data_IF_908506162500
#
_entry.id   IF_908506162500
#
_cell.length_a   1.000
_cell.length_b   1.000
_cell.length_c   1.000
_cell.angle_alpha   90.00
_cell.angle_beta   90.00
_cell.angle_gamma   90.00
#
_symmetry.space_group_name_H-M   'P 1'
#
loop_
_entity.id
_entity.type
_entity.pdbx_description
1 polymer ?
#
# COMPACT_ATOMS: atom_id res chain seq x y z
N UNK A 1 -34.71 11.84 14.79
CA UNK A 1 -34.42 10.18 15.04
C UNK A 1 -32.58 10.43 15.57
N UNK A 2 -32.17 9.23 16.10
CA UNK A 2 -30.91 9.29 16.17
C UNK A 2 -30.11 8.37 14.64
N UNK A 3 -29.37 9.51 14.35
CA UNK A 3 -28.63 8.99 13.29
C UNK A 3 -27.33 7.83 13.82
N UNK A 4 -27.46 7.07 13.24
CA UNK A 4 -25.61 6.12 13.90
C UNK A 4 -25.21 5.56 12.57
N UNK A 5 -23.71 4.78 12.53
CA UNK A 5 -23.26 3.65 11.61
C UNK A 5 -23.02 2.52 12.27
N UNK A 6 -23.70 1.84 11.79
CA UNK A 6 -24.07 0.55 11.86
C UNK A 6 -22.60 -0.10 11.28
N UNK A 7 -21.76 -0.49 12.12
CA UNK A 7 -20.63 -1.15 12.28
C UNK A 7 -20.61 -2.92 12.25
N UNK A 8 -20.65 -3.86 10.97
CA UNK A 8 -20.52 -4.96 11.05
C UNK A 8 -18.88 -5.84 11.09
N UNK A 9 -18.86 -6.20 12.18
CA UNK A 9 -17.42 -6.84 11.84
C UNK A 9 -17.01 -8.20 10.56
N UNK A 10 -15.96 -8.62 10.63
CA UNK A 10 -15.49 -9.69 9.74
C UNK A 10 -15.54 -10.63 10.26
N UNK A 11 -14.92 -11.96 9.87
CA UNK A 11 -14.76 -12.98 9.63
C UNK A 11 -14.15 -14.00 11.21
N UNK A 12 -13.61 -13.16 11.82
CA UNK A 12 -13.28 -13.14 13.21
C UNK A 12 -14.47 -13.21 14.39
N UNK A 13 -15.61 -13.01 13.85
CA UNK A 13 -16.76 -13.00 14.73
C UNK A 13 -17.49 -14.66 14.94
N UNK A 14 -16.96 -15.72 14.09
CA UNK A 14 -16.89 -17.23 14.25
C UNK A 14 -15.77 -17.83 15.66
N UNK A 15 -15.18 -16.84 16.10
CA UNK A 15 -14.00 -17.46 17.05
C UNK A 15 -15.28 -16.90 18.13
N UNK A 16 -14.68 -17.82 19.60
CA UNK A 16 -15.18 -17.70 21.12
C UNK A 16 -14.13 -17.61 22.08
N UNK A 17 -14.69 -17.01 22.98
CA UNK A 17 -13.96 -16.93 24.06
C UNK A 17 -13.46 -15.78 24.61
N UNK A 18 -11.79 -15.67 24.75
CA UNK A 18 -11.17 -14.69 25.21
C UNK A 18 -10.53 -14.15 23.57
N UNK A 19 -10.21 -15.03 22.83
CA UNK A 19 -9.41 -14.54 21.64
C UNK A 19 -10.56 -13.75 20.63
N UNK A 20 -11.90 -14.17 20.98
CA UNK A 20 -12.94 -13.09 20.34
C UNK A 20 -13.16 -11.45 20.77
N UNK A 21 -12.81 -11.83 22.61
CA UNK A 21 -13.01 -10.53 23.12
C UNK A 21 -11.67 -9.45 22.92
N UNK A 22 -10.47 -10.28 22.65
CA UNK A 22 -9.18 -9.44 22.24
C UNK A 22 -9.20 -8.62 21.25
N UNK A 23 -10.14 -9.57 19.70
CA UNK A 23 -10.09 -9.05 18.68
C UNK A 23 -10.89 -7.77 18.51
N UNK A 24 -12.34 -7.83 19.38
CA UNK A 24 -13.25 -6.93 19.29
C UNK A 24 -12.22 -5.75 20.10
N UNK A 25 -11.24 -5.70 20.84
CA UNK A 25 -11.07 -5.07 21.74
C UNK A 25 -9.88 -4.23 20.77
N UNK A 26 -9.19 -4.75 20.11
CA UNK A 26 -8.49 -4.58 18.88
C UNK A 26 -9.40 -3.55 17.58
N UNK A 27 -10.14 -4.02 17.68
CA UNK A 27 -11.04 -3.49 16.16
C UNK A 27 -11.49 -2.13 16.45
N UNK A 28 -12.26 -2.14 18.19
CA UNK A 28 -12.59 -0.80 19.02
C UNK A 28 -11.59 0.83 19.00
N UNK A 29 -10.64 -0.36 19.30
CA UNK A 29 -9.21 0.87 19.07
C UNK A 29 -9.03 1.45 18.15
N UNK A 30 -8.62 0.57 17.04
CA UNK A 30 -8.97 0.90 15.80
C UNK A 30 -9.50 2.00 14.91
N UNK A 31 -11.11 2.01 15.54
CA UNK A 31 -12.33 2.24 15.15
C UNK A 31 -11.79 3.56 16.11
N UNK A 32 -11.88 3.98 16.85
CA UNK A 32 -12.02 5.02 17.65
C UNK A 32 -10.44 5.83 17.39
N UNK A 33 -9.61 5.31 17.04
CA UNK A 33 -8.57 5.88 16.36
C UNK A 33 -9.07 6.69 14.87
N UNK A 34 -9.88 5.98 14.05
CA UNK A 34 -10.41 6.29 12.87
C UNK A 34 -11.16 7.68 13.08
N UNK A 35 -11.92 7.27 14.01
CA UNK A 35 -12.87 8.18 14.14
C UNK A 35 -12.54 9.34 14.57
N UNK A 36 -10.97 9.82 15.02
CA UNK A 36 -10.70 11.10 15.57
C UNK A 36 -10.55 11.88 14.48
N UNK A 37 -10.30 11.29 13.00
CA UNK A 37 -9.81 12.03 12.00
C UNK A 37 -11.78 13.05 11.52
N UNK A 38 -12.70 11.99 12.67
CA UNK A 38 -14.68 12.92 12.37
C UNK A 38 -14.54 13.70 13.40
N UNK A 39 -13.76 14.15 14.18
CA UNK A 39 -13.75 15.02 15.90
C UNK A 39 -14.31 13.72 16.89
N UNK A 40 -14.31 12.61 16.37
CA UNK A 40 -14.56 11.66 17.73
C UNK A 40 -15.75 10.99 17.38
N UNK A 41 -16.10 9.76 17.55
CA UNK A 41 -17.05 9.09 17.98
C UNK A 41 -17.21 8.38 19.57
N UNK A 42 -19.02 8.21 19.70
CA UNK A 42 -19.53 7.37 20.85
C UNK A 42 -19.40 5.76 20.51
N UNK A 43 -18.54 5.17 21.04
CA UNK A 43 -19.06 3.75 20.16
C UNK A 43 -19.96 3.04 21.36
N UNK A 44 -20.89 1.93 20.88
CA UNK A 44 -22.07 0.78 21.55
C UNK A 44 -21.62 -0.43 20.85
N UNK A 45 -21.11 -1.52 21.57
CA UNK A 45 -20.78 -2.89 21.31
C UNK A 45 -21.94 -3.54 21.67
N UNK A 46 -22.24 -4.77 20.92
CA UNK A 46 -23.35 -5.63 20.71
C UNK A 46 -22.93 -7.15 20.21
N UNK A 47 -23.23 -7.81 20.66
CA UNK A 47 -22.57 -9.64 20.05
C UNK A 47 -22.78 -9.06 18.27
N UNK A 48 -21.66 -9.23 18.00
CA UNK A 48 -21.78 -9.07 16.24
C UNK A 48 -22.08 -7.49 15.63
N UNK A 49 -22.21 -6.61 16.12
CA UNK A 49 -21.86 -5.18 15.70
C UNK A 49 -21.42 -4.19 16.40
N UNK A 50 -21.30 -3.25 15.94
CA UNK A 50 -20.45 -1.91 16.70
C UNK A 50 -21.71 -1.09 16.62
N UNK A 51 -21.89 0.22 16.86
CA UNK A 51 -22.43 1.18 16.24
C UNK A 51 -21.17 2.33 16.90
N UNK A 52 -21.54 2.95 15.79
CA UNK A 52 -20.24 4.83 16.09
C UNK A 52 -21.92 5.84 15.95
N UNK A 53 -21.90 6.95 16.82
CA UNK A 53 -22.43 8.27 16.90
C UNK A 53 -21.51 9.41 16.78
N UNK A 54 -21.83 10.32 15.83
CA UNK A 54 -20.94 11.30 15.50
C UNK A 54 -21.64 11.52 14.39
N UNK A 55 -20.24 12.79 13.52
CA UNK A 55 -20.60 12.72 11.83
C UNK A 55 -20.86 11.29 11.05
N UNK A 56 -21.84 11.23 10.81
CA UNK A 56 -21.84 9.92 10.24
C UNK A 56 -21.66 9.58 8.83
N UNK A 57 -21.32 10.85 8.00
CA UNK A 57 -20.40 10.94 6.86
C UNK A 57 -19.21 10.61 6.73
N UNK A 58 -18.66 11.39 7.47
CA UNK A 58 -17.40 11.04 7.80
C UNK A 58 -17.32 9.78 8.74
N UNK A 59 -17.82 9.04 9.33
CA UNK A 59 -17.70 8.25 9.86
C UNK A 59 -17.82 6.61 8.90
N UNK A 60 -18.55 7.15 8.23
CA UNK A 60 -18.56 5.54 7.28
C UNK A 60 -17.42 5.51 6.33
N UNK A 61 -16.78 6.76 5.79
CA UNK A 61 -15.89 6.73 5.09
C UNK A 61 -14.54 6.46 6.00
N UNK A 62 -13.66 6.62 7.30
CA UNK A 62 -13.28 5.95 8.09
C UNK A 62 -13.42 5.08 8.68
N UNK A 63 -14.44 4.82 9.00
CA UNK A 63 -14.56 3.26 9.76
C UNK A 63 -14.49 2.21 8.33
N UNK A 64 -14.58 2.29 6.93
CA UNK A 64 -14.89 1.66 6.20
C UNK A 64 -13.42 1.06 5.85
N UNK A 65 -12.42 1.92 6.40
CA UNK A 65 -10.88 1.67 6.20
C UNK A 65 -10.52 0.99 7.46
N UNK A 66 -10.85 0.59 8.00
CA UNK A 66 -10.51 -0.57 9.53
C UNK A 66 -10.32 -1.75 8.83
N UNK A 67 -9.02 -2.55 9.20
CA UNK A 67 -9.21 -4.17 9.08
C UNK A 67 -9.99 -4.27 10.75
N UNK A 68 -10.76 -5.69 9.57
CA UNK A 68 -11.70 -6.44 10.56
C UNK A 68 -13.03 -5.80 10.33
N UNK A 69 -13.31 -4.42 9.68
CA UNK A 69 -14.41 -4.12 9.46
C UNK A 69 -15.07 -5.03 8.51
N UNK A 70 -16.19 -5.69 8.49
CA UNK A 70 -16.59 -6.12 7.16
C UNK A 70 -17.14 -5.01 6.55
N UNK A 71 -18.31 -4.29 6.85
CA UNK A 71 -18.84 -3.39 5.63
C UNK A 71 -19.30 -2.09 7.01
N UNK A 72 -20.13 -1.37 6.65
CA UNK A 72 -20.15 -0.08 7.53
C UNK A 72 -21.80 0.54 6.59
N UNK A 73 -22.56 1.02 7.42
CA UNK A 73 -24.19 1.62 6.88
C UNK A 73 -23.97 2.97 7.58
N UNK A 74 -24.30 4.21 7.39
CA UNK A 74 -25.07 4.98 7.79
C UNK A 74 -26.42 4.78 7.56
N UNK A 75 -26.86 4.55 9.29
CA UNK A 75 -28.49 4.59 9.19
C UNK A 75 -29.24 5.72 10.48
N UNK A 76 -30.36 5.26 10.27
CA UNK A 76 -31.49 6.02 10.91
C UNK A 76 -31.58 5.13 12.01
N UNK A 77 -31.98 4.86 13.39
CA UNK A 77 -32.08 3.95 14.53
C UNK A 77 -33.72 4.65 14.94
N UNK A 78 -34.44 3.83 15.43
CA UNK A 78 -35.45 4.15 16.02
C UNK A 78 -36.51 2.77 16.78
N UNK A 79 -36.66 2.73 18.26
CA UNK A 79 -37.29 1.89 19.20
C UNK A 79 -39.03 2.02 18.42
N UNK A 80 -38.83 0.40 18.27
CA UNK A 80 -40.71 -0.35 17.91
C UNK A 80 -41.11 -1.18 18.68
N UNK A 81 -42.90 -0.91 18.84
CA UNK A 81 -43.97 -1.85 19.21
C UNK A 81 -44.14 -3.05 18.19
N UNK A 82 -44.56 -2.86 17.40
CA UNK A 82 -44.71 -3.65 16.44
C UNK A 82 -44.41 -2.86 14.63
N UNK A 83 -44.55 -4.44 14.23
CA UNK A 83 -43.88 -3.95 12.61
C UNK A 83 -44.87 -2.42 11.76
N UNK A 84 -45.75 -2.46 12.00
CA UNK A 84 -46.78 -1.13 11.98
C UNK A 84 -45.72 -0.01 11.82
N UNK A 85 -45.36 0.36 13.25
CA UNK A 85 -44.21 1.49 13.47
C UNK A 85 -42.83 0.92 12.67
N UNK A 86 -42.60 0.14 12.37
CA UNK A 86 -41.08 0.45 11.29
C UNK A 86 -41.66 0.31 9.64
N UNK A 87 -42.80 0.20 9.64
CA UNK A 87 -43.39 0.10 7.89
C UNK A 87 -43.76 1.75 8.03
N UNK A 88 -44.50 2.31 8.87
CA UNK A 88 -44.51 4.01 9.05
C UNK A 88 -43.30 4.85 8.84
N UNK A 89 -42.36 3.98 9.79
CA UNK A 89 -41.05 5.32 9.41
C UNK A 89 -40.46 4.70 8.37
N UNK A 90 -40.21 3.45 7.69
CA UNK A 90 -40.00 3.14 6.80
C UNK A 90 -40.18 3.96 5.11
N UNK A 91 -41.66 4.10 5.24
CA UNK A 91 -42.43 4.88 4.50
C UNK A 91 -42.18 6.38 4.31
N UNK A 92 -41.55 7.00 6.00
CA UNK A 92 -41.22 8.40 6.13
C UNK A 92 -40.03 8.46 5.47
N UNK A 93 -38.84 7.87 5.17
CA UNK A 93 -37.79 7.39 5.31
C UNK A 93 -37.75 7.66 3.73
N UNK A 94 -38.26 6.61 3.18
CA UNK A 94 -37.81 5.97 1.67
C UNK A 94 -39.04 6.39 0.70
N UNK A 95 -40.41 7.03 1.31
CA UNK A 95 -41.30 7.10 -0.46
C UNK A 95 -41.22 8.16 -1.44
N UNK A 96 -40.10 9.33 -0.88
CA UNK A 96 -39.58 9.57 -1.89
C UNK A 96 -38.07 9.41 -2.59
N UNK A 97 -37.73 8.36 -1.98
CA UNK A 97 -36.63 7.80 -2.83
C UNK A 97 -36.98 6.49 -3.79
N UNK A 98 -38.43 5.89 -3.53
CA UNK A 98 -38.94 5.01 -4.14
C UNK A 98 -39.42 5.41 -5.30
N UNK A 99 -40.01 6.41 -5.47
CA UNK A 99 -41.35 7.14 -6.05
C UNK A 99 -40.69 6.78 -7.32
N UNK A 100 -41.41 6.20 -8.50
CA UNK A 100 -41.24 5.71 -9.81
C UNK A 100 -39.98 5.10 -9.99
N UNK A 101 -39.18 4.00 -8.96
CA UNK A 101 -38.47 3.37 -9.34
C UNK A 101 -38.72 1.64 -9.02
N UNK A 102 -38.00 0.98 -9.63
CA UNK A 102 -38.10 -0.51 -9.15
C UNK A 102 -37.22 -0.54 -8.16
N UNK A 103 -37.68 -1.17 -6.72
CA UNK A 103 -37.07 -1.45 -5.44
C UNK A 103 -37.25 -3.14 -4.37
N UNK A 104 -36.09 -3.46 -3.39
CA UNK A 104 -36.45 -4.46 -2.87
C UNK A 104 -35.97 -3.83 -1.21
N UNK A 105 -36.69 -4.52 -1.08
CA UNK A 105 -36.56 -4.57 0.32
C UNK A 105 -36.11 -5.73 1.32
N UNK A 106 -34.49 -5.28 1.90
CA UNK A 106 -33.87 -6.51 2.70
C UNK A 106 -33.92 -6.58 3.87
N UNK A 107 -34.66 -7.44 4.55
CA UNK A 107 -34.50 -7.54 6.38
C UNK A 107 -33.83 -8.16 6.52
N UNK A 108 -33.07 -7.90 7.84
CA UNK A 108 -32.34 -8.92 8.80
C UNK A 108 -32.87 -8.52 10.13
N UNK A 109 -33.12 -9.94 10.60
CA UNK A 109 -33.59 -10.24 12.06
C UNK A 109 -32.82 -10.80 13.29
N UNK A 110 -32.29 -10.25 14.28
CA UNK A 110 -31.44 -10.73 14.98
C UNK A 110 -31.92 -11.07 16.37
N UNK A 111 -32.95 -11.87 17.20
CA UNK A 111 -33.60 -11.73 18.38
C UNK A 111 -34.82 -12.51 18.38
N UNK A 112 -35.76 -12.95 19.42
CA UNK A 112 -36.88 -13.39 19.30
C UNK A 112 -38.10 -12.36 18.92
N UNK A 113 -38.95 -12.60 18.32
CA UNK A 113 -40.26 -11.63 17.96
C UNK A 113 -41.46 -12.41 17.31
N UNK A 114 -42.31 -11.80 17.52
CA UNK A 114 -44.08 -12.22 16.99
C UNK A 114 -43.86 -12.13 15.74
N UNK A 115 -42.87 -11.43 15.06
CA UNK A 115 -42.89 -11.61 12.99
C UNK A 115 -41.76 -11.83 13.08
N UNK A 116 -41.77 -12.24 11.49
CA UNK A 116 -40.86 -12.65 10.62
C UNK A 116 -40.44 -11.56 9.65
N UNK A 117 -38.83 -11.89 9.41
CA UNK A 117 -38.38 -10.55 8.12
C UNK A 117 -39.35 -10.59 7.29
N UNK A 118 -39.93 -11.28 6.66
CA UNK A 118 -40.51 -11.24 5.73
C UNK A 118 -41.84 -10.81 5.87
N UNK A 119 -42.50 -10.79 7.04
CA UNK A 119 -43.68 -9.67 7.43
C UNK A 119 -43.19 -8.16 7.52
N UNK A 120 -41.94 -8.24 8.29
CA UNK A 120 -41.69 -6.54 8.00
C UNK A 120 -41.62 -6.13 6.83
N UNK A 121 -40.64 -6.98 5.51
CA UNK A 121 -40.38 -6.61 4.08
C UNK A 121 -41.90 -6.43 3.78
N UNK A 122 -43.04 -7.55 3.95
CA UNK A 122 -44.26 -6.84 2.97
C UNK A 122 -44.61 -5.86 3.56
N UNK A 123 -44.82 -5.39 4.70
CA UNK A 123 -45.69 -4.28 5.38
C UNK A 123 -44.36 -3.25 5.08
N UNK A 124 -43.31 -3.03 5.01
CA UNK A 124 -42.46 -1.82 4.54
C UNK A 124 -43.00 -1.88 3.07
N UNK A 125 -42.68 -3.01 1.89
CA UNK A 125 -43.25 -2.96 0.69
C UNK A 125 -44.31 -2.40 0.49
N UNK A 126 -45.27 -2.65 1.00
CA UNK A 126 -47.08 -2.44 0.73
C UNK A 126 -46.94 -1.05 1.03
N UNK A 127 -46.22 -0.31 2.07
CA UNK A 127 -46.26 1.12 2.01
C UNK A 127 -45.35 2.00 1.02
N UNK A 128 -44.35 1.93 0.89
CA UNK A 128 -43.57 1.93 -0.58
C UNK A 128 -44.46 1.78 -1.95
N UNK A 129 -45.12 0.67 -1.92
CA UNK A 129 -46.22 0.15 -3.36
C UNK A 129 -46.93 1.39 -3.54
N UNK A 130 -47.82 1.25 -2.53
CA UNK A 130 -48.88 2.66 -2.65
C UNK A 130 -48.21 4.13 -2.52
N UNK A 131 -47.17 4.81 -2.39
CA UNK A 131 -46.48 5.64 -2.90
C UNK A 131 -46.24 5.61 -4.49
N UNK A 132 -46.33 4.54 -5.00
CA UNK A 132 -45.82 4.65 -6.74
C UNK A 132 -44.76 3.99 -6.76
N UNK A 133 -44.47 3.56 -5.89
CA UNK A 133 -43.15 2.54 -6.31
C UNK A 133 -43.50 1.32 -7.05
N UNK A 134 -42.40 0.13 -7.63
CA UNK A 134 -42.42 -0.73 -8.11
C UNK A 134 -41.82 -1.80 -7.19
N UNK A 135 -41.91 -3.42 -6.79
CA UNK A 135 -41.40 -4.16 -6.15
C UNK A 135 -40.68 -4.95 -7.30
N UNK A 136 -39.07 -5.00 -7.14
CA UNK A 136 -38.49 -6.13 -7.99
C UNK A 136 -37.40 -6.33 -7.22
N UNK A 137 -37.42 -7.90 -7.19
CA UNK A 137 -36.04 -8.68 -5.82
C UNK A 137 -34.95 -8.83 -6.54
N UNK A 138 -35.05 -8.86 -8.12
CA UNK A 138 -33.96 -9.34 -9.04
C UNK A 138 -33.17 -8.60 -9.39
N UNK A 139 -33.52 -7.48 -10.04
CA UNK A 139 -32.90 -6.34 -9.94
C UNK A 139 -33.48 -5.07 -9.79
N UNK A 140 -33.34 -4.51 -8.34
CA UNK A 140 -33.83 -3.27 -7.97
C UNK A 140 -32.93 -2.43 -8.23
N UNK A 141 -33.19 -1.19 -8.28
CA UNK A 141 -32.50 0.16 -8.84
C UNK A 141 -32.44 1.03 -7.70
N UNK A 142 -32.93 0.33 -6.55
CA UNK A 142 -32.47 0.81 -4.86
C UNK A 142 -32.80 0.13 -4.02
N UNK A 143 -32.58 -0.06 -3.42
CA UNK A 143 -32.46 -1.34 -2.07
C UNK A 143 -32.45 -0.73 -0.62
N UNK A 144 -33.77 -1.19 0.19
CA UNK A 144 -33.39 -0.53 1.41
C UNK A 144 -33.71 -1.59 2.59
N UNK A 145 -32.80 -1.27 3.05
CA UNK A 145 -32.32 -2.42 4.51
C UNK A 145 -33.01 -1.95 6.13
N UNK A 146 -33.52 -2.99 6.51
CA UNK A 146 -34.44 -2.86 7.29
C UNK A 146 -33.60 -4.19 8.48
N UNK A 147 -32.62 -3.72 9.83
CA UNK A 147 -32.03 -4.30 10.82
C UNK A 147 -32.59 -4.32 11.94
N UNK A 148 -33.67 -5.15 12.22
CA UNK A 148 -33.90 -5.76 13.50
C UNK A 148 -33.64 -6.37 14.56
N UNK A 149 -33.31 -5.72 15.61
CA UNK A 149 -32.37 -6.29 16.88
C UNK A 149 -33.26 -5.93 17.94
N UNK A 150 -33.75 -6.47 18.87
CA UNK A 150 -34.73 -6.15 20.21
C UNK A 150 -35.63 -5.63 20.03
N UNK A 151 -35.64 -4.39 20.64
CA UNK A 151 -36.87 -3.59 20.28
C UNK A 151 -36.29 -2.09 19.32
N UNK A 152 -35.35 -2.06 18.31
CA UNK A 152 -34.69 -1.17 17.68
C UNK A 152 -34.91 -1.73 16.43
N UNK A 153 -35.11 -1.06 15.65
CA UNK A 153 -34.89 -0.96 13.94
C UNK A 153 -33.99 -0.43 13.22
N UNK A 154 -33.23 -0.64 12.73
CA UNK A 154 -32.12 0.47 11.92
C UNK A 154 -32.66 0.43 10.50
N UNK A 155 -32.60 1.21 9.94
CA UNK A 155 -32.76 1.76 8.78
C UNK A 155 -31.93 2.72 7.59
N UNK A 156 -31.62 1.67 6.58
CA UNK A 156 -30.23 2.13 5.71
C UNK A 156 -30.37 1.90 4.29
N UNK A 157 -29.65 2.44 3.15
CA UNK A 157 -29.96 2.38 1.68
C UNK A 157 -28.32 2.30 1.55
N UNK A 158 -27.54 2.32 2.17
CA UNK A 158 -25.88 2.18 1.85
C UNK A 158 -25.32 1.05 2.51
N UNK A 159 -24.77 0.19 2.00
CA UNK A 159 -23.72 -0.64 2.98
C UNK A 159 -21.90 -0.44 1.86
N UNK A 160 -21.48 0.21 2.77
CA UNK A 160 -20.06 0.64 2.21
C UNK A 160 -18.98 -0.51 2.68
N UNK A 161 -18.52 -0.93 2.27
CA UNK A 161 -17.45 -2.73 2.28
C UNK A 161 -15.97 -2.20 2.86
N UNK A 162 -16.32 -2.54 3.73
CA UNK A 162 -14.65 -2.42 4.38
C UNK A 162 -13.61 -3.49 3.91
N UNK A 163 -12.42 -3.64 4.38
CA UNK A 163 -11.33 -4.19 4.12
C UNK A 163 -11.74 -5.78 4.07
N UNK A 164 -12.73 -6.24 5.50
CA UNK A 164 -12.91 -7.25 5.66
C UNK A 164 -11.70 -7.96 6.60
N UNK A 165 -11.52 -9.08 6.82
CA UNK A 165 -10.18 -9.50 7.34
C UNK A 165 -10.10 -9.94 8.80
N UNK A 166 -8.99 -9.53 9.47
CA UNK A 166 -8.89 -9.93 11.10
C UNK A 166 -8.86 -7.97 11.54
N UNK A 167 -8.51 -8.48 12.82
CA UNK A 167 -8.49 -6.86 13.40
C UNK A 167 -6.75 -6.58 13.41
N UNK A 168 -6.27 -5.66 13.00
CA UNK A 168 -4.78 -5.05 13.10
C UNK A 168 -4.28 -5.94 14.56
N UNK A 169 -3.01 -6.38 14.40
CA UNK A 169 -2.47 -6.79 15.72
C UNK A 169 -2.69 -7.77 16.07
N UNK A 170 -3.58 -8.57 15.77
CA UNK A 170 -4.18 -9.76 15.98
C UNK A 170 -3.10 -11.22 15.63
N UNK A 171 -2.44 -10.98 14.53
CA UNK A 171 -1.50 -12.27 14.33
C UNK A 171 -0.14 -11.91 13.90
N UNK A 172 0.23 -11.42 15.25
CA UNK A 172 1.63 -11.21 14.87
C UNK A 172 1.88 -9.55 14.50
N UNK A 173 3.35 -9.75 13.93
CA UNK A 173 4.20 -8.72 13.42
C UNK A 173 5.17 -9.17 12.42
N UNK A 174 5.55 -8.17 11.32
CA UNK A 174 6.03 -8.52 9.87
C UNK A 174 6.46 -7.66 9.51
N UNK A 175 7.74 -7.76 8.70
CA UNK A 175 8.39 -6.47 8.31
C UNK A 175 8.36 -6.55 6.44
N UNK A 176 7.80 -5.74 5.90
CA UNK A 176 7.12 -5.40 4.48
C UNK A 176 8.64 -4.49 3.50
N UNK A 177 9.00 -5.38 3.07
CA UNK A 177 10.14 -5.00 2.07
C UNK A 177 9.58 -4.20 0.94
N UNK A 178 9.25 -3.11 0.98
CA UNK A 178 8.47 -2.03 -0.27
C UNK A 178 9.60 -0.99 -0.78
N UNK A 179 9.51 -1.33 -2.53
CA UNK A 179 9.93 -0.39 -3.45
C UNK A 179 9.36 1.00 -3.91
N UNK A 180 8.43 1.35 -3.43
CA UNK A 180 7.99 2.11 -4.02
C UNK A 180 6.79 2.21 -5.35
N UNK A 181 6.83 0.55 -6.21
CA UNK A 181 6.34 0.24 -6.99
C UNK A 181 5.10 -0.41 -6.67
N UNK A 182 3.98 -0.53 -7.94
CA UNK A 182 2.69 -1.60 -7.09
C UNK A 182 2.49 -2.67 -6.46
N UNK A 183 3.56 -3.35 -6.22
CA UNK A 183 3.17 -4.72 -6.05
C UNK A 183 3.48 -5.05 -4.27
N UNK A 184 4.70 -3.97 -4.29
CA UNK A 184 4.79 -3.94 -2.23
C UNK A 184 3.94 -3.65 -1.49
N UNK A 185 3.43 -2.45 -1.63
CA UNK A 185 2.44 -1.90 -0.87
C UNK A 185 1.10 -2.81 -0.69
N UNK A 186 0.82 -3.44 -1.98
CA UNK A 186 -0.30 -4.36 -1.80
C UNK A 186 -0.26 -5.59 -1.44
N UNK A 187 0.83 -6.46 -1.08
CA UNK A 187 1.40 -7.05 -0.45
C UNK A 187 1.75 -7.02 1.09
N UNK A 188 2.28 -5.96 1.52
CA UNK A 188 1.72 -5.47 2.69
C UNK A 188 0.34 -5.14 3.22
N UNK A 189 -0.17 -4.64 2.48
CA UNK A 189 -1.95 -4.54 3.15
C UNK A 189 -2.65 -5.38 3.35
N UNK A 190 -2.57 -6.82 2.14
CA UNK A 190 -2.76 -7.99 2.08
C UNK A 190 -2.51 -8.36 3.89
N UNK A 191 -1.26 -7.98 4.35
CA UNK A 191 -0.89 -8.85 5.81
C UNK A 191 -1.26 -7.91 6.38
N UNK A 192 -1.88 -6.70 6.79
CA UNK A 192 -2.51 -5.91 7.62
C UNK A 192 -4.52 -6.61 7.18
N UNK A 193 -4.70 -6.66 6.60
CA UNK A 193 -5.81 -7.40 6.42
C UNK A 193 -5.84 -8.82 6.89
N UNK A 194 -5.13 -9.48 6.99
CA UNK A 194 -5.08 -10.99 7.67
C UNK A 194 -4.50 -11.10 9.24
N UNK A 195 -4.30 -9.11 9.59
CA UNK A 195 -4.15 -8.94 11.27
C UNK A 195 -3.09 -9.01 11.47
N UNK A 196 -1.95 -9.03 10.53
CA UNK A 196 -0.43 -8.76 11.18
C UNK A 196 -0.26 -7.05 11.36
N UNK A 197 0.89 -6.71 11.85
CA UNK A 197 1.03 -5.23 12.06
C UNK A 197 2.49 -5.65 11.25
N UNK A 198 2.14 -4.46 10.43
CA UNK A 198 3.24 -4.14 9.33
C UNK A 198 4.37 -3.12 9.83
N UNK A 199 5.75 -3.37 10.06
CA UNK A 199 6.63 -2.47 9.73
C UNK A 199 6.96 -2.38 8.61
N UNK A 200 7.59 -1.23 7.95
CA UNK A 200 7.98 -1.13 6.42
C UNK A 200 9.73 -1.21 6.30
N UNK A 201 10.40 -1.55 5.50
CA UNK A 201 11.89 -1.57 5.59
C UNK A 201 11.63 -1.28 3.64
N UNK A 202 12.18 0.30 3.47
CA UNK A 202 12.46 0.60 2.64
C UNK A 202 14.13 0.74 1.92
N UNK A 203 14.33 0.48 0.91
CA UNK A 203 16.06 0.75 0.63
C UNK A 203 16.16 1.20 -0.27
N UNK A 204 16.77 2.35 0.34
CA UNK A 204 17.01 3.42 -1.30
C UNK A 204 18.07 3.31 -2.13
N UNK A 205 17.99 3.56 -3.21
CA UNK A 205 19.11 3.21 -4.65
C UNK A 205 18.94 4.65 -5.13
N UNK A 206 17.80 5.66 -4.77
CA UNK A 206 17.92 6.52 -5.80
C UNK A 206 17.57 8.11 -5.72
N UNK A 207 18.47 8.34 -4.81
CA UNK A 207 19.08 9.39 -4.11
C UNK A 207 17.06 10.58 -3.32
N UNK A 208 16.95 11.58 -2.68
CA UNK A 208 16.21 12.10 -1.85
C UNK A 208 14.80 12.23 -3.02
N UNK A 209 14.59 12.05 -4.12
CA UNK A 209 13.88 12.21 -5.04
C UNK A 209 12.98 10.97 -4.98
N UNK A 210 13.39 9.96 -5.31
CA UNK A 210 12.85 8.41 -5.52
C UNK A 210 12.81 8.26 -4.04
N UNK A 211 13.50 8.47 -2.95
CA UNK A 211 12.73 8.33 -1.58
C UNK A 211 11.61 8.93 -1.25
N UNK A 212 11.24 10.42 -1.46
CA UNK A 212 10.59 11.24 -1.30
C UNK A 212 9.21 10.56 -1.73
N UNK A 213 9.30 10.06 -3.40
CA UNK A 213 8.34 9.40 -3.44
C UNK A 213 7.59 7.80 -2.96
N UNK A 214 8.68 7.41 -2.85
CA UNK A 214 8.76 6.10 -2.25
C UNK A 214 7.94 6.31 -0.35
N UNK A 215 8.41 7.18 0.15
CA UNK A 215 7.69 7.59 1.30
C UNK A 215 6.14 8.19 1.27
N UNK A 216 5.81 9.16 0.37
CA UNK A 216 4.20 9.03 -0.61
C UNK A 216 3.76 7.73 -0.60
N UNK A 217 4.18 7.17 -1.06
CA UNK A 217 3.51 5.38 -1.14
C UNK A 217 2.80 4.85 0.01
N UNK A 218 4.58 4.85 0.98
CA UNK A 218 4.09 3.96 2.12
C UNK A 218 3.53 4.76 3.00
N UNK A 219 3.59 6.27 3.01
CA UNK A 219 2.53 7.23 4.03
C UNK A 219 0.79 6.34 3.49
N UNK A 220 0.50 6.85 2.00
CA UNK A 220 -0.43 5.92 2.05
C UNK A 220 -1.05 4.61 1.63
N UNK A 221 -0.22 4.01 1.79
CA UNK A 221 -0.40 2.37 2.63
C UNK A 221 -0.67 2.64 3.95
N UNK A 222 0.27 3.25 4.76
CA UNK A 222 0.33 3.04 6.45
C UNK A 222 -1.09 4.00 6.73
N UNK A 223 -1.92 5.20 6.03
CA UNK A 223 -2.96 5.97 6.55
C UNK A 223 -4.13 4.35 6.74
N UNK A 224 -4.17 2.77 5.92
CA UNK A 224 -4.75 1.89 6.78
C UNK A 224 -4.76 1.36 7.66
N UNK A 225 -3.44 1.59 8.29
CA UNK A 225 -2.95 0.74 9.89
C UNK A 225 -3.53 1.92 11.07
N UNK A 226 -4.45 1.92 11.21
CA UNK A 226 -5.43 2.43 12.31
C UNK A 226 -5.24 1.42 13.71
N UNK A 227 -4.89 2.14 14.43
CA UNK A 227 -4.64 1.10 16.28
C UNK A 227 -3.27 0.71 15.91
N UNK A 228 -2.34 1.36 15.41
CA UNK A 228 -0.73 0.68 14.87
C UNK A 228 0.05 2.08 14.31
N UNK A 229 1.07 2.48 14.97
CA UNK A 229 2.27 3.35 15.28
C UNK A 229 3.35 3.01 14.38
N UNK A 230 2.82 2.36 12.94
CA UNK A 230 4.08 1.20 12.12
C UNK A 230 5.57 2.33 12.32
N UNK A 231 6.58 1.28 11.97
CA UNK A 231 7.74 2.14 12.02
C UNK A 231 8.09 1.73 10.68
N UNK A 232 8.89 2.98 9.96
CA UNK A 232 9.67 3.10 8.37
C UNK A 232 11.17 3.11 8.77
N UNK A 233 11.66 2.25 8.03
CA UNK A 233 12.50 1.59 8.48
C UNK A 233 13.37 2.29 6.48
N UNK A 234 14.70 3.24 6.75
CA UNK A 234 15.18 3.50 5.79
C UNK A 234 16.59 3.14 5.79
N UNK A 235 17.02 2.10 5.10
CA UNK A 235 18.53 2.07 4.94
C UNK A 235 19.14 2.52 3.31
N UNK A 236 20.47 3.05 3.35
CA UNK A 236 21.01 3.99 2.35
C UNK A 236 21.51 2.43 1.95
N UNK A 237 21.19 1.96 -0.06
CA UNK A 237 21.67 0.63 -0.32
C UNK A 237 22.76 0.46 -1.24
N UNK A 238 23.50 2.34 -1.65
CA UNK A 238 24.49 2.43 -2.28
C UNK A 238 25.40 1.85 -1.93
N UNK A 239 26.07 0.96 -0.95
CA UNK A 239 27.07 0.06 -0.29
C UNK A 239 26.80 -1.39 -0.96
N UNK A 240 25.28 -1.44 -1.12
CA UNK A 240 24.99 -2.55 -2.06
C UNK A 240 25.29 -2.99 -3.43
N UNK A 241 24.60 -1.63 -4.24
CA UNK A 241 24.66 -1.11 -5.34
C UNK A 241 26.41 -1.64 -5.92
N UNK A 242 27.03 -1.00 -5.19
CA UNK A 242 28.81 -0.81 -5.40
C UNK A 242 29.01 -2.42 -5.50
N UNK A 243 28.67 -3.01 -4.19
CA UNK A 243 29.42 -4.52 -4.16
C UNK A 243 28.60 -5.67 -5.12
N UNK A 244 27.95 -5.29 -5.75
CA UNK A 244 26.94 -6.29 -6.93
C UNK A 244 27.51 -6.13 -8.15
N UNK A 245 28.90 -4.51 -8.50
CA UNK A 245 29.52 -4.08 -9.60
C UNK A 245 30.84 -4.83 -9.48
N UNK A 246 31.07 -4.67 -8.25
CA UNK A 246 32.85 -4.99 -8.18
C UNK A 246 32.69 -5.93 -7.96
N UNK A 247 32.19 -6.95 -7.34
CA UNK A 247 32.29 -8.70 -6.72
C UNK A 247 31.20 -9.59 -7.37
N UNK A 248 30.35 -9.25 -8.00
CA UNK A 248 28.77 -10.45 -8.72
C UNK A 248 28.96 -10.57 -10.22
N UNK A 249 29.17 -11.27 -10.44
CA UNK A 249 28.93 -11.36 -12.32
C UNK A 249 27.52 -11.22 -12.47
N UNK A 250 27.60 -10.21 -13.44
CA UNK A 250 26.30 -9.50 -14.02
C UNK A 250 24.88 -9.86 -14.16
N UNK A 251 24.92 -11.12 -14.73
CA UNK A 251 24.00 -12.20 -14.80
C UNK A 251 23.72 -12.66 -13.58
N UNK A 252 23.83 -12.58 -12.66
CA UNK A 252 23.35 -12.74 -11.07
C UNK A 252 22.86 -11.75 -10.39
N UNK A 253 22.96 -10.61 -10.80
CA UNK A 253 22.58 -8.92 -10.05
C UNK A 253 20.93 -9.29 -9.45
N UNK A 254 20.26 -9.75 -10.54
CA UNK A 254 19.12 -9.79 -10.15
C UNK A 254 18.84 -10.69 -8.73
N UNK A 255 19.32 -11.75 -9.02
CA UNK A 255 19.33 -12.64 -7.54
C UNK A 255 19.96 -12.37 -6.44
N UNK A 256 21.31 -11.67 -6.79
CA UNK A 256 22.22 -11.28 -5.61
C UNK A 256 21.88 -9.79 -4.82
N UNK A 257 20.93 -9.25 -5.67
CA UNK A 257 20.06 -7.85 -5.13
C UNK A 257 19.19 -8.12 -4.08
N UNK A 258 17.90 -9.07 -4.38
CA UNK A 258 16.96 -9.44 -3.75
C UNK A 258 17.47 -10.18 -2.74
N UNK A 259 18.47 -11.16 -2.78
CA UNK A 259 19.22 -11.53 -1.48
C UNK A 259 19.74 -10.77 -0.37
N UNK A 260 20.51 -9.73 -1.10
CA UNK A 260 20.81 -8.37 -0.21
C UNK A 260 19.51 -7.80 0.17
N UNK A 261 18.61 -7.77 -0.12
CA UNK A 261 17.21 -7.01 0.38
C UNK A 261 16.67 -8.23 1.53
N UNK A 262 16.98 -9.07 1.49
CA UNK A 262 16.29 -10.80 2.10
C UNK A 262 17.13 -10.81 3.37
N UNK A 263 18.34 -10.49 2.93
CA UNK A 263 19.54 -10.35 4.59
C UNK A 263 19.30 -9.22 5.06
N UNK A 264 19.30 -8.38 4.51
CA UNK A 264 19.31 -6.71 5.47
C UNK A 264 17.76 -6.67 5.90
N UNK A 265 16.93 -7.32 5.23
CA UNK A 265 15.44 -7.71 5.69
C UNK A 265 15.53 -8.37 7.42
N UNK A 266 16.10 -9.37 6.98
CA UNK A 266 16.34 -10.52 8.44
C UNK A 266 17.06 -9.56 9.77
N UNK A 267 17.96 -8.72 9.20
CA UNK A 267 18.68 -8.24 10.33
C UNK A 267 18.02 -7.20 10.67
N UNK A 268 17.01 -6.37 10.06
CA UNK A 268 16.21 -5.17 10.83
C UNK A 268 15.38 -6.17 11.46
N UNK A 269 14.72 -7.20 11.02
CA UNK A 269 13.59 -8.12 11.30
C UNK A 269 13.70 -8.31 13.37
N UNK A 270 14.72 -8.55 13.13
CA UNK A 270 15.44 -8.84 14.89
C UNK A 270 15.47 -7.28 15.86
N UNK A 271 15.40 -6.17 14.82
CA UNK A 271 15.37 -5.12 15.85
C UNK A 271 13.85 -4.47 16.20
N UNK A 272 13.56 -5.11 14.69
CA UNK A 272 11.51 -4.39 15.11
C UNK A 272 10.89 -5.47 15.74
N UNK A 273 11.58 -6.84 16.14
CA UNK A 273 10.50 -7.80 16.47
C UNK A 273 9.72 -8.57 15.31
N UNK A 274 9.72 -8.54 14.11
CA UNK A 274 8.84 -9.06 13.19
C UNK A 274 9.22 -10.73 12.78
N UNK A 275 8.30 -11.86 12.82
CA UNK A 275 7.88 -12.85 12.95
C UNK A 275 8.63 -13.19 11.54
N UNK A 276 8.43 -12.58 9.82
CA UNK A 276 8.22 -13.23 9.28
C UNK A 276 8.56 -11.57 7.78
N UNK A 277 9.17 -11.56 6.76
CA UNK A 277 9.70 -10.67 5.55
C UNK A 277 8.10 -10.96 4.99
N UNK A 278 7.62 -9.26 4.52
CA UNK A 278 6.47 -9.48 3.60
C UNK A 278 7.53 -9.01 1.74
N UNK A 279 7.41 -9.84 0.98
CA UNK A 279 7.93 -9.31 -0.52
C UNK A 279 6.38 -9.04 -1.43
N UNK A 280 6.58 -7.89 -2.42
CA UNK A 280 5.73 -7.81 -3.43
C UNK A 280 5.53 -8.76 -4.55
N UNK A 281 6.42 -10.19 -4.36
CA UNK A 281 6.67 -10.79 -5.19
C UNK A 281 5.55 -11.71 -6.14
N UNK A 282 5.28 -11.83 -7.44
CA UNK A 282 4.43 -12.91 -8.58
C UNK A 282 5.15 -13.80 -9.09
N UNK A 283 4.33 -14.69 -8.92
CA UNK A 283 5.19 -16.00 -9.56
C UNK A 283 5.17 -15.49 -11.44
N UNK A 284 6.25 -15.57 -12.20
CA UNK A 284 6.32 -15.53 -13.49
C UNK A 284 6.13 -13.47 -14.19
N UNK A 285 5.89 -13.07 -13.27
CA UNK A 285 5.57 -11.84 -13.71
C UNK A 285 7.04 -11.07 -14.27
N UNK A 286 7.89 -11.66 -13.91
CA UNK A 286 9.52 -10.79 -14.61
C UNK A 286 10.35 -11.93 -14.43
N UNK A 287 11.36 -12.11 -14.71
CA UNK A 287 12.77 -12.57 -15.27
C UNK A 287 13.41 -13.09 -13.77
N UNK A 288 13.52 -11.94 -13.04
CA UNK A 288 13.63 -12.45 -11.67
C UNK A 288 12.91 -13.41 -10.17
N UNK A 289 11.76 -13.34 -11.12
CA UNK A 289 10.22 -14.08 -10.15
C UNK A 289 10.47 -15.26 -10.77
N UNK A 290 11.00 -16.02 -11.53
CA UNK A 290 11.01 -17.45 -11.34
C UNK A 290 10.90 -18.38 -9.86
N UNK A 291 10.69 -19.13 -9.99
CA UNK A 291 10.32 -20.40 -8.87
C UNK A 291 12.06 -20.74 -8.44
N UNK A 292 12.80 -20.96 -9.64
CA UNK A 292 14.34 -21.20 -9.35
C UNK A 292 15.36 -19.97 -8.95
N UNK A 293 14.75 -18.85 -9.42
CA UNK A 293 15.26 -17.55 -8.81
C UNK A 293 14.67 -16.96 -7.34
N UNK A 294 13.51 -17.38 -6.90
CA UNK A 294 13.21 -17.10 -5.54
C UNK A 294 13.83 -18.03 -4.66
N UNK A 295 14.13 -19.91 -5.23
CA UNK A 295 14.32 -20.49 -4.45
C UNK A 295 15.75 -20.02 -3.70
N UNK A 296 16.59 -19.26 -5.04
CA UNK A 296 18.15 -19.00 -4.62
C UNK A 296 18.38 -17.99 -4.05
N UNK A 297 16.97 -16.97 -4.32
CA UNK A 297 17.33 -15.75 -3.51
C UNK A 297 17.24 -16.20 -1.90
N UNK A 298 16.10 -17.18 -1.39
CA UNK A 298 15.40 -17.19 -0.32
C UNK A 298 16.52 -18.51 0.21
N UNK A 299 17.83 -19.02 0.03
CA UNK A 299 18.63 -19.95 -0.19
C UNK A 299 19.16 -19.78 1.56
N UNK A 300 19.35 -20.29 2.57
CA UNK A 300 19.73 -19.82 3.89
C UNK A 300 19.49 -18.42 4.70
N UNK A 301 18.21 -18.08 4.15
CA UNK A 301 17.57 -17.42 5.07
C UNK A 301 16.88 -17.38 6.02
N UNK A 302 17.04 -17.73 7.34
CA UNK A 302 16.39 -17.82 8.70
C UNK A 302 15.26 -17.42 8.65
N UNK A 303 14.64 -16.09 8.40
CA UNK A 303 13.44 -15.83 8.53
C UNK A 303 12.25 -16.57 7.53
N UNK A 304 10.85 -16.46 7.80
CA UNK A 304 10.33 -16.56 6.97
C UNK A 304 9.79 -15.97 5.89
N UNK A 305 9.27 -16.04 4.63
CA UNK A 305 9.26 -14.75 3.67
C UNK A 305 7.94 -14.89 2.97
N UNK A 306 7.11 -14.09 3.26
CA UNK A 306 5.26 -14.16 2.57
C UNK A 306 5.89 -13.67 1.75
N UNK A 307 5.02 -14.14 0.64
CA UNK A 307 4.70 -13.51 -0.70
C UNK A 307 2.84 -13.53 -1.06
N UNK A 308 2.31 -12.59 -0.85
CA UNK A 308 1.27 -12.91 -0.87
C UNK A 308 0.40 -12.44 -2.37
N UNK A 309 0.93 -11.79 -3.17
CA UNK A 309 0.78 -12.00 -4.43
C UNK A 309 1.21 -12.87 -5.53
N UNK A 310 2.03 -14.58 -4.92
CA UNK A 310 2.78 -15.38 -5.92
C UNK A 310 1.44 -15.94 -6.40
N UNK A 311 0.17 -15.90 -6.58
CA UNK A 311 -0.68 -16.35 -7.46
C UNK A 311 -1.43 -15.57 -7.71
N UNK A 312 -0.98 -14.42 -7.65
CA UNK A 312 -2.46 -13.10 -8.36
C UNK A 312 -1.50 -12.09 -9.65
N UNK A 313 -2.73 -12.35 -10.51
CA UNK A 313 -2.52 -11.73 -11.75
C UNK A 313 -2.24 -9.74 -11.24
N UNK A 314 -1.55 -9.31 -12.89
CA UNK A 314 -1.58 -7.99 -12.57
C UNK A 314 -2.37 -7.45 -12.71
N UNK A 315 -3.73 -7.69 -13.13
CA UNK A 315 -4.89 -6.85 -13.31
C UNK A 315 -5.72 -7.07 -11.69
N UNK A 316 -5.52 -8.44 -10.90
CA UNK A 316 -5.86 -8.18 -9.33
C UNK A 316 -4.91 -7.15 -9.32
N UNK A 317 -3.53 -7.72 -8.61
CA UNK A 317 -2.80 -6.84 -8.02
C UNK A 317 -3.11 -5.37 -8.50
N UNK A 318 -3.18 -4.72 -9.45
CA UNK A 318 -3.79 -3.61 -9.79
C UNK A 318 -5.24 -2.63 -9.42
N UNK A 319 -6.01 -3.17 -9.99
CA UNK A 319 -7.50 -3.36 -8.91
C UNK A 319 -7.25 -2.77 -7.30
N UNK A 320 -6.66 -3.56 -6.84
CA UNK A 320 -6.40 -3.83 -5.48
C UNK A 320 -5.44 -2.28 -5.19
N UNK A 321 -4.53 -1.92 -5.20
CA UNK A 321 -3.71 -0.75 -5.72
C UNK A 321 -4.54 0.58 -5.64
N UNK A 322 -5.01 0.45 -6.89
CA UNK A 322 -6.43 1.45 -6.90
C UNK A 322 -7.04 1.57 -5.64
N UNK A 323 -7.59 0.43 -5.34
CA UNK A 323 -8.46 0.24 -4.21
C UNK A 323 -7.82 0.93 -3.03
N UNK A 324 -6.68 0.74 -2.37
CA UNK A 324 -6.29 1.44 -1.23
C UNK A 324 -5.84 2.57 -1.50
N UNK A 325 -5.27 2.95 -3.08
CA UNK A 325 -4.89 4.51 -3.41
C UNK A 325 -3.64 4.61 -3.12
N UNK A 326 -2.74 3.71 -3.58
CA UNK A 326 -1.63 3.47 -3.88
C UNK A 326 -0.94 3.41 -5.23
N UNK A 327 -1.99 3.12 -6.38
CA UNK A 327 -1.62 3.15 -7.52
C UNK A 327 -1.19 4.56 -8.17
N UNK A 328 -1.77 5.23 -8.02
CA UNK A 328 -1.44 6.58 -8.75
C UNK A 328 -0.33 7.49 -8.63
N UNK A 329 0.40 7.13 -7.55
CA UNK A 329 1.59 7.28 -6.78
C UNK A 329 3.07 6.47 -7.35
N UNK A 330 2.43 5.08 -7.17
CA UNK A 330 3.58 3.76 -7.37
C UNK A 330 3.70 3.83 -8.67
N UNK A 331 2.68 4.31 -9.51
CA UNK A 331 2.86 4.33 -11.53
C UNK A 331 3.96 5.08 -11.60
N UNK A 332 3.79 6.53 -11.54
CA UNK A 332 5.28 7.92 -11.03
C UNK A 332 6.62 7.29 -10.74
N UNK A 333 6.66 6.33 -9.98
CA UNK A 333 8.08 5.65 -9.08
C UNK A 333 8.98 4.98 -10.16
N UNK A 334 9.77 5.13 -10.59
CA UNK A 334 11.00 4.69 -11.65
C UNK A 334 11.34 3.36 -10.89
N UNK A 335 11.42 2.32 -11.45
CA UNK A 335 12.01 0.81 -11.15
C UNK A 335 13.53 0.73 -11.42
N UNK A 336 14.07 1.02 -9.89
CA UNK A 336 15.24 0.92 -10.17
C UNK A 336 16.05 -0.67 -10.18
N UNK A 337 15.06 -1.42 -10.13
CA UNK A 337 15.42 -2.80 -10.13
C UNK A 337 15.87 -3.23 -11.63
N UNK A 338 15.06 -2.36 -12.40
CA UNK A 338 15.88 -2.57 -13.80
C UNK A 338 17.12 -2.31 -14.52
N UNK A 339 17.71 -1.25 -13.49
CA UNK A 339 18.99 -1.13 -14.04
C UNK A 339 20.15 -1.78 -13.56
N UNK A 340 19.82 -3.15 -12.83
CA UNK A 340 20.36 -4.41 -13.27
C UNK A 340 20.34 -5.73 -13.59
N UNK A 341 19.52 -5.41 -14.71
CA UNK A 341 18.53 -6.46 -15.98
C UNK A 341 19.19 -6.82 -16.78
N UNK A 342 20.77 -6.61 -17.25
CA UNK A 342 21.19 -7.61 -18.80
C UNK A 342 21.16 -8.83 -18.40
N UNK A 343 20.72 -9.60 -19.39
CA UNK A 343 20.51 -11.28 -19.60
C UNK A 343 20.04 -11.98 -18.29
N UNK A 344 19.56 -11.58 -16.89
CA UNK A 344 18.93 -11.68 -15.98
C UNK A 344 19.24 -13.42 -15.99
N UNK A 345 20.03 -13.88 -15.15
CA UNK A 345 19.95 -15.60 -14.91
C UNK A 345 18.81 -16.15 -14.58
N UNK A 346 17.93 -17.30 -14.56
CA UNK A 346 16.76 -17.61 -13.73
C UNK A 346 16.92 -18.30 -12.81
N UNK A 347 18.08 -18.49 -12.33
CA UNK A 347 18.67 -19.59 -11.15
C UNK A 347 19.69 -19.47 -10.82
N UNK A 348 20.15 -19.98 -10.06
CA UNK A 348 21.81 -19.86 -8.98
C UNK A 348 22.20 -21.39 -8.77
N UNK A 349 23.42 -21.64 -8.71
CA UNK A 349 23.80 -22.83 -8.31
C UNK A 349 24.07 -23.03 -6.54
N UNK A 350 24.52 -23.47 -5.87
CA UNK A 350 25.14 -23.45 -4.42
C UNK A 350 26.15 -22.37 -4.44
N UNK A 351 26.90 -23.13 -5.40
CA UNK A 351 28.33 -22.04 -5.19
C UNK A 351 28.31 -20.98 -5.75
N UNK A 352 27.72 -20.40 -6.55
CA UNK A 352 27.04 -18.88 -6.45
C UNK A 352 26.33 -18.05 -5.97
N UNK A 353 25.70 -18.58 -5.13
CA UNK A 353 25.15 -18.09 -3.78
C UNK A 353 26.13 -17.78 -2.87
N UNK A 354 26.72 -18.86 -2.39
CA UNK A 354 27.61 -18.52 -1.58
C UNK A 354 29.52 -17.51 -2.22
N UNK A 355 29.30 -17.29 -3.18
CA UNK A 355 29.97 -16.45 -4.10
C UNK A 355 29.62 -14.57 -3.68
N UNK A 356 27.81 -14.90 -4.09
CA UNK A 356 27.32 -13.43 -3.88
C UNK A 356 27.28 -13.35 -2.03
N UNK A 357 27.09 -14.28 -1.57
CA UNK A 357 26.86 -13.80 -0.10
C UNK A 357 28.19 -13.23 0.78
N UNK A 358 29.20 -13.70 -0.39
CA UNK A 358 30.67 -13.42 0.81
C UNK A 358 30.84 -12.07 0.16
N UNK A 359 30.88 -11.44 -1.45
CA UNK A 359 30.74 -10.31 -2.19
C UNK A 359 29.61 -9.09 -0.78
N UNK A 360 28.56 -9.74 -0.67
CA UNK A 360 28.10 -8.56 -0.46
C UNK A 360 27.48 -8.47 1.36
N UNK A 361 28.49 -9.32 2.41
CA UNK A 361 28.30 -9.52 3.70
C UNK A 361 28.79 -8.22 4.34
N UNK A 362 29.65 -7.21 3.86
CA UNK A 362 29.94 -6.55 4.76
C UNK A 362 29.25 -4.93 4.42
N UNK A 363 28.54 -4.97 3.41
CA UNK A 363 27.40 -3.60 2.93
C UNK A 363 26.33 -4.31 3.26
N UNK A 364 25.74 -5.41 3.70
CA UNK A 364 24.78 -5.97 3.96
C UNK A 364 24.60 -5.35 5.51
N UNK A 365 25.58 -5.49 6.07
CA UNK A 365 26.00 -5.43 7.50
C UNK A 365 25.99 -4.18 7.91
N UNK A 366 26.80 -3.05 6.99
CA UNK A 366 27.08 -2.05 6.59
C UNK A 366 25.29 -1.02 7.43
N UNK A 367 24.52 -1.55 5.68
CA UNK A 367 23.20 -0.98 5.55
C UNK A 367 22.44 -1.13 7.05
N UNK A 368 22.71 -2.62 7.04
CA UNK A 368 21.29 -3.00 8.34
C UNK A 368 21.90 -2.27 9.54
N UNK A 369 22.90 -1.65 10.23
CA UNK A 369 23.34 -1.31 11.19
C UNK A 369 22.88 0.26 11.48
N UNK A 370 22.99 1.09 10.33
CA UNK A 370 22.90 2.48 9.59
C UNK A 370 21.49 2.50 9.22
N UNK A 371 20.29 2.02 9.54
CA UNK A 371 19.18 2.35 9.45
C UNK A 371 18.65 3.59 9.99
N UNK A 372 17.42 4.16 8.99
CA UNK A 372 17.12 5.26 9.44
C UNK A 372 15.69 4.92 9.95
N UNK A 373 15.41 4.66 11.27
CA UNK A 373 13.59 4.71 11.85
C UNK A 373 12.61 6.40 11.45
N UNK A 374 11.67 5.73 11.00
CA UNK A 374 10.87 7.08 11.15
C UNK A 374 9.08 6.67 11.24
N UNK A 375 8.56 6.94 12.70
CA UNK A 375 7.06 6.71 12.94
C UNK A 375 6.18 7.12 11.95
N UNK A 376 4.82 6.38 12.08
CA UNK A 376 3.80 6.98 10.44
C UNK A 376 3.49 8.30 11.35
N UNK A 377 2.84 8.59 12.44
CA UNK A 377 2.95 10.20 13.10
C UNK A 377 4.04 11.19 12.79
N UNK A 378 5.21 10.32 12.20
CA UNK A 378 6.55 11.99 12.14
C UNK A 378 6.27 12.15 10.54
N UNK A 379 6.41 10.53 10.05
CA UNK A 379 6.26 10.48 8.10
C UNK A 379 6.01 11.94 7.15
N UNK A 380 4.74 12.58 7.49
CA UNK A 380 4.47 13.51 7.12
C UNK A 380 5.32 14.67 7.37
N UNK A 381 5.77 14.78 7.97
CA UNK A 381 6.77 15.85 8.51
C UNK A 381 8.42 15.51 8.12
N UNK A 382 8.48 14.14 8.00
CA UNK A 382 9.64 13.79 7.66
C UNK A 382 10.07 13.75 5.88
N UNK A 383 8.94 13.82 5.35
CA UNK A 383 8.67 13.71 3.98
C UNK A 383 9.08 15.60 3.00
N UNK A 384 8.30 16.62 4.47
CA UNK A 384 8.69 17.79 3.86
C UNK A 384 9.87 18.09 4.23
N UNK A 385 10.90 17.39 4.64
CA UNK A 385 12.58 17.62 4.82
C UNK A 385 13.19 17.42 3.91
N UNK A 386 12.56 16.85 3.14
CA UNK A 386 12.98 15.73 1.87
C UNK A 386 12.97 16.99 0.70
N UNK A 387 13.54 18.10 0.71
CA UNK A 387 13.81 19.15 -0.72
C UNK A 387 14.54 18.60 -1.87
N UNK A 388 13.89 17.88 -2.38
CA UNK A 388 14.59 18.07 -4.09
C UNK A 388 14.32 19.26 -4.51
N UNK A 389 15.72 19.50 -5.26
CA UNK A 389 16.08 20.60 -5.98
C UNK A 389 14.88 21.01 -7.23
N UNK A 390 13.78 21.67 -7.23
CA UNK A 390 12.67 22.20 -8.24
C UNK A 390 13.50 21.77 -9.25
N UNK A 391 14.03 22.71 -9.47
CA UNK A 391 15.28 23.18 -10.76
C UNK A 391 16.31 22.16 -11.59
N UNK A 392 15.85 20.74 -10.98
CA UNK A 392 16.80 19.65 -11.36
C UNK A 392 17.12 18.68 -12.68
N UNK A 393 15.33 18.75 -13.28
CA UNK A 393 14.91 18.44 -14.55
C UNK A 393 14.58 19.11 -15.69
N UNK A 394 15.58 19.69 -16.79
CA UNK A 394 15.26 20.87 -17.88
C UNK A 394 14.75 19.59 -19.19
N UNK A 395 14.06 20.01 -20.13
CA UNK A 395 13.84 19.48 -20.98
C UNK A 395 14.83 19.89 -22.49
N UNK A 396 15.61 20.66 -22.37
CA UNK A 396 16.78 20.86 -22.83
C UNK A 396 18.28 20.93 -22.36
N UNK A 397 19.60 20.85 -22.69
CA UNK A 397 20.72 20.75 -22.10
C UNK A 397 20.65 22.38 -22.57
N UNK A 398 21.12 23.48 -21.12
CA UNK A 398 21.39 24.46 -21.38
C UNK A 398 22.93 24.74 -22.25
N UNK A 399 22.95 26.10 -23.01
CA UNK A 399 24.25 26.85 -23.96
C UNK A 399 25.40 26.03 -23.30
N UNK A 400 26.38 25.53 -23.82
CA UNK A 400 27.33 25.10 -23.06
C UNK A 400 27.66 24.05 -22.27
N UNK A 401 26.48 23.44 -21.73
CA UNK A 401 26.45 22.55 -20.68
C UNK A 401 27.33 21.35 -21.38
N UNK A 402 28.14 20.69 -20.04
CA UNK A 402 28.25 19.19 -20.26
C UNK A 402 27.24 17.97 -20.52
N UNK A 403 27.16 17.45 -21.41
CA UNK A 403 26.25 16.32 -21.89
C UNK A 403 26.49 15.57 -21.73
N UNK A 404 26.35 14.29 -20.31
CA UNK A 404 26.62 13.30 -19.80
C UNK A 404 25.62 11.63 -19.96
N UNK A 405 25.98 10.81 -20.66
CA UNK A 405 24.93 9.25 -21.17
C UNK A 405 25.72 8.79 -20.21
N UNK A 406 24.75 7.97 -19.09
CA UNK A 406 24.76 7.10 -18.22
C UNK A 406 24.25 5.91 -18.40
N UNK A 407 23.94 5.65 -19.97
CA UNK A 407 23.78 4.41 -20.57
C UNK A 407 25.29 3.79 -21.37
N UNK A 408 25.06 2.44 -21.10
CA UNK A 408 26.40 1.87 -21.59
C UNK A 408 26.93 2.05 -23.15
N UNK A 409 28.40 1.50 -23.04
CA UNK A 409 28.75 1.45 -24.15
C UNK A 409 28.02 1.06 -25.50
N UNK A 410 27.64 0.17 -25.53
CA UNK A 410 26.43 -0.49 -26.82
C UNK A 410 25.37 0.74 -27.27
N UNK A 411 24.78 1.00 -26.20
CA UNK A 411 24.25 2.17 -26.61
C UNK A 411 24.39 3.37 -26.72
N UNK A 412 25.76 3.58 -26.31
CA UNK A 412 26.37 5.21 -26.19
C UNK A 412 26.94 4.88 -28.04
N UNK A 413 27.33 4.12 -28.32
CA UNK A 413 27.82 4.04 -29.82
C UNK A 413 27.02 3.85 -30.85
N UNK A 414 25.40 3.03 -30.60
CA UNK A 414 24.47 3.02 -30.99
C UNK A 414 23.90 4.42 -31.53
N UNK A 415 23.46 5.00 -30.71
CA UNK A 415 22.91 6.59 -30.38
C UNK A 415 23.25 7.23 -29.46
N UNK A 416 23.74 8.54 -29.43
CA UNK A 416 24.00 9.35 -28.45
C UNK A 416 23.74 10.96 -28.55
N UNK A 417 23.57 12.12 -27.32
CA UNK A 417 23.39 13.14 -27.66
C UNK A 417 24.34 13.60 -28.44
N UNK A 418 24.11 14.79 -29.60
CA UNK A 418 25.29 15.60 -30.15
C UNK A 418 26.52 15.86 -29.10
N UNK A 419 28.06 15.45 -29.01
CA UNK A 419 28.37 15.48 -28.05
C UNK A 419 28.81 15.44 -26.64
N UNK A 420 27.49 14.86 -26.27
CA UNK A 420 27.80 14.00 -24.91
C UNK A 420 29.08 13.40 -24.82
N UNK A 421 29.28 13.26 -23.72
CA UNK A 421 30.44 12.32 -23.09
C UNK A 421 29.47 11.06 -22.18
N UNK A 422 30.65 9.99 -22.05
CA UNK A 422 29.98 8.87 -21.84
C UNK A 422 30.37 9.02 -20.30
N UNK A 423 29.80 8.42 -19.14
CA UNK A 423 30.23 7.59 -17.91
C UNK A 423 29.35 6.61 -17.47
N UNK A 424 30.50 6.06 -16.46
CA UNK A 424 29.60 5.27 -15.76
C UNK A 424 29.32 6.02 -14.31
N UNK A 425 28.10 5.56 -13.60
CA UNK A 425 27.70 6.25 -12.52
C UNK A 425 28.32 6.39 -11.35
N UNK A 426 29.86 5.38 -11.52
CA UNK A 426 30.85 5.51 -10.35
C UNK A 426 31.79 6.24 -10.60
N UNK A 427 31.61 6.70 -12.32
CA UNK A 427 32.69 7.43 -12.97
C UNK A 427 32.57 8.73 -12.46
N UNK A 428 31.60 9.24 -12.41
CA UNK A 428 30.97 10.84 -12.73
C UNK A 428 31.72 11.98 -11.71
N UNK A 429 31.80 11.40 -10.98
CA UNK A 429 32.41 12.39 -9.58
C UNK A 429 34.41 12.37 -10.14
N UNK A 430 34.65 11.74 -11.14
CA UNK A 430 35.74 11.47 -11.16
C UNK A 430 35.53 12.46 -12.47
N UNK A 431 35.04 11.98 -13.39
CA UNK A 431 35.10 12.86 -14.65
C UNK A 431 34.48 14.15 -14.43
N UNK A 432 33.78 14.75 -13.34
CA UNK A 432 33.60 15.89 -13.26
C UNK A 432 34.87 16.89 -12.85
N UNK A 433 35.82 15.95 -11.89
CA UNK A 433 37.05 16.08 -11.34
C UNK A 433 37.67 16.66 -12.88
N UNK A 434 37.94 15.57 -13.26
CA UNK A 434 38.47 15.73 -14.73
C UNK A 434 38.22 17.66 -15.28
N UNK A 435 37.04 17.31 -15.70
CA UNK A 435 36.13 18.44 -16.65
C UNK A 435 36.14 19.52 -15.84
N UNK A 436 36.21 20.13 -14.79
CA UNK A 436 35.57 21.48 -14.49
C UNK A 436 34.84 21.35 -13.32
N UNK A 437 34.76 21.40 -12.02
CA UNK A 437 33.85 21.76 -11.55
C UNK A 437 32.68 22.55 -11.50
N UNK A 438 33.25 23.84 -11.89
CA UNK A 438 32.57 25.12 -12.31
C UNK A 438 31.93 24.75 -13.57
N UNK A 439 31.63 24.31 -14.46
CA UNK A 439 30.61 23.53 -15.48
C UNK A 439 29.31 23.13 -15.08
N UNK A 440 28.29 23.54 -15.90
CA UNK A 440 27.01 23.18 -16.12
C UNK A 440 26.70 21.75 -16.58
N UNK A 441 26.75 20.89 -15.78
CA UNK A 441 26.51 19.30 -16.44
C UNK A 441 25.34 18.82 -16.65
N UNK A 442 24.51 18.25 -18.02
CA UNK A 442 23.51 17.34 -17.78
C UNK A 442 23.36 15.68 -18.29
N UNK A 443 22.89 15.61 -17.17
CA UNK A 443 23.22 13.95 -17.25
C UNK A 443 21.87 13.03 -17.94
N UNK A 444 21.66 12.06 -18.44
CA UNK A 444 20.66 11.47 -19.37
C UNK A 444 20.65 9.52 -19.09
N UNK A 445 19.85 9.45 -18.79
CA UNK A 445 19.65 7.47 -18.64
C UNK A 445 18.58 6.54 -19.39
N UNK A 446 18.40 5.56 -19.33
CA UNK A 446 17.37 5.32 -20.24
C UNK A 446 15.70 5.64 -19.47
N UNK A 447 15.93 5.82 -18.15
CA UNK A 447 14.32 6.18 -17.79
C UNK A 447 14.19 7.56 -16.90
N UNK A 448 15.16 8.25 -17.32
CA UNK A 448 15.67 9.53 -16.27
C UNK A 448 15.61 9.47 -14.51
N UNK A 449 15.78 7.87 -13.86
CA UNK A 449 15.86 7.78 -12.88
C UNK A 449 17.63 8.01 -12.19
N UNK A 450 18.45 7.06 -12.31
CA UNK A 450 19.55 7.36 -12.36
C UNK A 450 20.12 9.08 -12.77
N UNK A 451 19.76 9.52 -13.73
CA UNK A 451 20.80 11.13 -13.99
C UNK A 451 19.97 11.99 -13.29
N UNK A 452 18.65 11.79 -12.30
CA UNK A 452 18.19 12.91 -11.32
C UNK A 452 19.29 12.29 -10.22
N UNK A 453 19.76 11.27 -9.97
CA UNK A 453 20.29 10.86 -8.75
C UNK A 453 21.27 11.64 -8.34
N UNK A 454 22.18 11.46 -10.05
CA UNK A 454 23.60 11.70 -10.07
C UNK A 454 23.66 13.40 -10.11
N UNK A 455 22.41 14.00 -10.69
CA UNK A 455 22.56 15.90 -10.92
C UNK A 455 22.04 16.24 -9.21
N UNK A 456 21.38 15.00 -8.33
CA UNK A 456 21.13 16.05 -7.23
C UNK A 456 22.10 15.61 -6.21
N UNK A 457 23.02 14.68 -6.07
CA UNK A 457 24.65 14.19 -5.94
C UNK A 457 25.00 15.13 -5.71
N UNK A 458 25.42 15.34 -6.75
CA UNK A 458 26.71 16.51 -7.65
C UNK A 458 26.35 17.94 -7.11
N UNK A 459 25.15 18.22 -7.28
CA UNK A 459 24.10 19.63 -6.57
C UNK A 459 24.45 20.23 -5.01
N UNK A 460 24.31 18.48 -4.01
CA UNK A 460 25.30 18.75 -3.03
C UNK A 460 26.29 18.84 -2.82
N UNK A 461 27.47 18.78 -3.24
CA UNK A 461 28.48 18.84 -3.78
C UNK A 461 29.12 20.32 -4.07
N UNK A 462 28.00 21.26 -4.53
CA UNK A 462 27.95 22.60 -5.04
C UNK A 462 28.22 22.46 -6.44
N UNK A 463 28.00 21.64 -7.32
CA UNK A 463 27.99 21.85 -8.79
C UNK A 463 26.46 21.88 -9.75
N UNK A 464 27.28 22.62 -10.77
CA UNK A 464 25.52 22.57 -11.24
C UNK A 464 25.43 21.82 -12.43
N UNK A 465 24.65 20.68 -11.84
CA UNK A 465 23.80 19.50 -12.55
C UNK A 465 22.35 19.65 -12.44
N UNK A 466 22.21 18.84 -13.79
CA UNK A 466 20.68 18.71 -14.31
C UNK A 466 20.46 17.38 -14.54
N UNK A 467 19.38 16.87 -14.54
CA UNK A 467 18.43 15.56 -15.11
C UNK A 467 17.66 16.13 -16.42
N UNK A 468 17.96 15.00 -17.53
CA UNK A 468 17.06 15.36 -18.84
C UNK A 468 16.62 13.70 -18.86
N UNK A 469 15.55 14.22 -19.75
CA UNK A 469 14.67 12.79 -19.71
C UNK A 469 14.50 12.74 -21.54
N UNK A 470 15.13 11.58 -21.97
CA UNK A 470 14.83 11.34 -23.10
C UNK A 470 13.09 10.89 -23.68
N UNK A 471 12.89 11.98 -24.70
CA UNK A 471 11.44 11.58 -24.97
C UNK A 471 11.68 10.10 -26.33
N UNK A 472 10.77 9.38 -26.10
CA UNK A 472 10.89 7.96 -26.86
C UNK A 472 10.71 8.75 -28.24
N UNK A 473 11.55 9.33 -29.33
CA UNK A 473 11.06 9.51 -30.71
C UNK A 473 12.13 10.38 -31.32
N UNK A 474 13.36 10.52 -31.02
CA UNK A 474 14.60 11.12 -31.62
C UNK A 474 15.83 10.67 -31.42
#
# INVERSE_FOLDING_TARGET
MDEVVVVRPGEFTIKRGATRAEMEKLLLKAAREAAEECGGAKFEKEPGRIYARGDTQCLKKALARVFGVKSVSPAYVMKFEGVADIAREAARLWVGLAAGRRFAVRVHRVGNHPFTSRDVAAAVGSALVAAGARVDLENPEVEFFVEVRGDRAYFYTEVVEGPGGLPLGSEGKVLALVSGGIDSPVAAWLLMRRGAHVDVLHCNLGGTVALRHTLEVIKRLLAWSYGYNARVIIGDCSPVAKALRSGVREELWNIAFKRALYRIGAEVAKTVRAAALVTGESLGQVSSQTLQALAAAEMGVGIPILRPLIGMDKDEITKLAQRIGTYEISAKTPEYCAVFSRRPKKWATREEIEEIDFALHDAVAEVASNVKVVRKWQLAEFIKTLSPPEDIEVETPPEGAVVVDLRDEESYRKWHLPGAVRADFDEVLSLVDKLGRDKTYVFYCYSGGLSLDVAESLRKLGIKAYSLRLRRGT
#
